data_IF_543880783079
#
_entry.id   IF_543880783079
#
_cell.length_a   1.000
_cell.length_b   1.000
_cell.length_c   1.000
_cell.angle_alpha   90.00
_cell.angle_beta   90.00
_cell.angle_gamma   90.00
#
_symmetry.space_group_name_H-M   'P 1'
#
loop_
_entity.id
_entity.type
_entity.pdbx_description
1 polymer ?
#
# COMPACT_ATOMS: atom_id res chain seq x y z
N UNK A 1 -11.60 -15.75 -12.11
CA UNK A 1 -10.22 -16.29 -11.36
C UNK A 1 -10.66 -17.74 -11.19
N UNK A 2 -11.80 -18.72 -10.66
CA UNK A 2 -11.77 -19.79 -10.82
C UNK A 2 -11.83 -20.93 -11.59
N UNK A 3 -12.61 -20.11 -13.11
CA UNK A 3 -12.56 -20.63 -14.23
C UNK A 3 -11.51 -20.64 -14.92
N UNK A 4 -10.35 -19.94 -14.37
CA UNK A 4 -9.08 -20.01 -15.40
C UNK A 4 -7.94 -20.78 -14.40
N UNK A 5 -8.18 -20.80 -13.23
CA UNK A 5 -7.64 -21.61 -12.42
C UNK A 5 -7.73 -23.22 -12.47
N UNK A 6 -9.10 -22.94 -12.23
CA UNK A 6 -10.09 -24.90 -12.68
C UNK A 6 -9.76 -25.53 -14.02
N UNK A 7 -9.11 -24.88 -15.02
CA UNK A 7 -9.30 -25.13 -16.43
C UNK A 7 -8.63 -24.86 -17.34
N UNK A 8 -7.27 -24.34 -16.82
CA UNK A 8 -5.81 -23.97 -17.11
C UNK A 8 -5.10 -23.69 -16.04
N UNK A 9 -4.92 -23.47 -15.15
CA UNK A 9 -3.89 -23.27 -14.29
C UNK A 9 -3.65 -22.27 -13.62
N UNK A 10 -3.37 -21.87 -12.51
CA UNK A 10 -3.03 -20.66 -11.49
C UNK A 10 -1.93 -20.18 -11.98
N UNK A 11 -1.03 -20.24 -12.97
CA UNK A 11 -0.08 -19.42 -13.68
C UNK A 11 -0.49 -18.30 -14.43
N UNK A 12 -1.64 -18.97 -15.35
CA UNK A 12 -2.00 -18.33 -16.05
C UNK A 12 -2.70 -16.45 -15.39
N UNK A 13 -3.21 -17.04 -14.23
CA UNK A 13 -3.42 -15.37 -13.84
C UNK A 13 -2.10 -14.04 -13.74
N UNK A 14 -1.23 -14.66 -13.69
CA UNK A 14 0.37 -13.87 -14.18
C UNK A 14 0.46 -13.48 -15.56
N UNK A 15 0.21 -14.71 -16.50
CA UNK A 15 -0.13 -14.71 -18.23
C UNK A 15 -0.66 -13.38 -18.78
N UNK A 16 -1.98 -13.06 -17.84
CA UNK A 16 -3.06 -11.95 -18.12
C UNK A 16 -2.15 -10.48 -18.02
N UNK A 17 -1.20 -10.38 -16.75
CA UNK A 17 -0.18 -8.87 -16.73
C UNK A 17 0.51 -9.05 -17.77
N UNK A 18 1.09 -9.99 -18.46
CA UNK A 18 2.04 -9.48 -19.78
C UNK A 18 1.41 -8.88 -21.04
N UNK A 19 0.32 -9.23 -21.53
CA UNK A 19 -0.27 -8.26 -22.65
C UNK A 19 -0.10 -6.72 -22.30
N UNK A 20 -0.31 -6.87 -21.29
CA UNK A 20 -0.59 -5.54 -20.29
C UNK A 20 0.26 -4.98 -20.46
N UNK A 21 1.47 -5.14 -19.65
CA UNK A 21 3.01 -5.32 -19.36
C UNK A 21 3.25 -4.58 -20.33
N UNK A 22 3.36 -5.68 -21.84
CA UNK A 22 3.84 -5.11 -23.18
C UNK A 22 3.36 -3.99 -23.84
N UNK A 23 2.01 -3.88 -23.72
CA UNK A 23 1.18 -2.28 -24.56
C UNK A 23 1.73 -1.10 -23.44
N UNK A 24 2.09 -1.39 -22.03
CA UNK A 24 2.68 -0.22 -21.09
C UNK A 24 4.05 0.09 -21.99
N UNK A 25 5.05 -1.05 -21.98
CA UNK A 25 6.01 -0.46 -22.43
C UNK A 25 6.15 -0.32 -23.68
N UNK A 26 5.28 -0.48 -24.60
CA UNK A 26 5.54 0.03 -26.44
C UNK A 26 4.44 1.32 -26.09
N UNK A 27 3.56 1.61 -25.29
CA UNK A 27 2.70 3.25 -25.36
C UNK A 27 3.69 3.83 -24.54
N UNK A 28 3.99 4.12 -23.31
CA UNK A 28 4.65 4.31 -22.60
C UNK A 28 5.72 5.69 -23.09
N UNK A 29 6.72 5.17 -23.89
CA UNK A 29 7.61 6.63 -24.79
C UNK A 29 6.66 7.72 -25.64
N UNK A 30 5.65 6.82 -26.28
CA UNK A 30 4.95 7.76 -26.69
C UNK A 30 3.77 8.79 -26.29
N UNK A 31 3.41 8.04 -25.34
CA UNK A 31 2.42 9.21 -24.60
C UNK A 31 3.70 9.61 -23.27
N UNK A 32 4.05 9.38 -22.83
CA UNK A 32 4.77 9.67 -21.38
C UNK A 32 5.66 10.67 -22.48
N UNK A 33 5.91 12.36 -21.94
CA UNK A 33 6.79 12.86 -22.84
C UNK A 33 8.02 12.94 -21.44
N UNK A 34 9.47 12.72 -22.29
CA UNK A 34 10.21 12.44 -21.32
C UNK A 34 10.73 13.72 -20.84
N UNK A 35 10.96 13.51 -19.60
CA UNK A 35 11.18 14.92 -18.92
C UNK A 35 12.65 14.72 -18.19
N UNK A 36 13.79 15.35 -18.64
CA UNK A 36 15.26 14.95 -18.66
C UNK A 36 15.20 16.01 -17.37
N UNK A 37 15.65 16.44 -16.29
CA UNK A 37 16.00 17.09 -15.78
C UNK A 37 17.98 16.83 -15.76
N UNK A 38 18.31 17.74 -16.13
CA UNK A 38 20.00 17.95 -16.29
C UNK A 38 20.87 16.84 -15.06
N UNK A 39 20.97 15.68 -15.56
CA UNK A 39 21.48 15.11 -14.99
C UNK A 39 22.81 15.71 -13.92
N UNK A 40 22.46 15.95 -12.78
CA UNK A 40 23.74 16.35 -12.11
C UNK A 40 24.13 14.63 -11.58
N UNK A 41 25.29 14.73 -11.49
CA UNK A 41 25.99 13.19 -11.49
C UNK A 41 25.20 12.55 -10.01
N UNK A 42 23.85 12.35 -9.92
CA UNK A 42 23.99 11.50 -8.27
C UNK A 42 24.84 10.36 -8.14
N UNK A 43 26.01 10.91 -7.21
CA UNK A 43 26.66 9.55 -6.63
C UNK A 43 25.70 8.44 -6.13
N UNK A 44 25.77 7.32 -6.54
CA UNK A 44 25.26 6.15 -6.00
C UNK A 44 25.92 5.78 -4.58
N UNK A 45 24.85 5.20 -3.86
CA UNK A 45 25.27 5.13 -2.29
C UNK A 45 24.78 3.41 -2.39
N UNK A 46 25.52 2.25 -2.37
CA UNK A 46 25.46 1.01 -2.18
C UNK A 46 25.28 1.04 -1.18
N UNK A 47 26.11 1.24 0.31
CA UNK A 47 25.82 1.01 1.52
C UNK A 47 24.17 1.82 1.60
N UNK A 48 23.80 2.45 1.76
CA UNK A 48 22.17 2.97 1.80
C UNK A 48 21.85 2.05 1.63
N UNK A 49 21.63 1.59 0.18
CA UNK A 49 20.95 0.72 -0.67
C UNK A 49 20.70 -0.98 0.08
N UNK A 50 22.01 -0.89 0.00
CA UNK A 50 22.20 -2.55 0.90
C UNK A 50 21.75 -2.86 2.44
N UNK A 51 21.78 -1.76 3.12
CA UNK A 51 21.47 -1.92 4.24
C UNK A 51 19.56 -1.78 4.84
N UNK A 52 19.53 -0.85 4.15
CA UNK A 52 17.71 -0.54 3.82
C UNK A 52 17.15 -1.83 3.20
N UNK A 53 17.63 -2.63 2.64
CA UNK A 53 16.80 -3.73 1.65
C UNK A 53 17.21 -4.98 2.02
N UNK A 54 18.33 -4.93 2.71
CA UNK A 54 19.14 -6.14 3.62
C UNK A 54 18.17 -6.31 4.94
N UNK A 55 17.22 -5.26 5.54
CA UNK A 55 17.19 -4.82 6.81
C UNK A 55 15.42 -5.14 6.29
N UNK A 56 15.00 -4.81 5.61
CA UNK A 56 13.29 -4.93 5.13
C UNK A 56 13.69 -6.20 4.64
N UNK A 57 13.87 -6.98 4.04
CA UNK A 57 14.42 -8.43 3.54
C UNK A 57 14.46 -9.55 5.01
N UNK A 58 15.37 -8.80 6.02
CA UNK A 58 15.39 -9.60 7.15
C UNK A 58 13.85 -9.54 8.31
N UNK A 59 13.34 -8.38 8.07
CA UNK A 59 11.94 -8.30 8.37
C UNK A 59 11.17 -9.04 8.15
N UNK A 60 10.76 -9.13 6.76
CA UNK A 60 9.58 -9.75 5.81
C UNK A 60 9.83 -11.53 6.09
N UNK A 61 11.24 -11.55 5.70
CA UNK A 61 11.62 -13.14 6.51
C UNK A 61 11.37 -13.40 8.11
N UNK A 62 11.66 -12.56 8.94
CA UNK A 62 11.57 -13.03 10.42
C UNK A 62 9.99 -12.61 10.54
N UNK A 63 9.56 -11.64 9.99
CA UNK A 63 7.57 -11.86 9.85
C UNK A 63 7.26 -13.46 9.39
N UNK A 64 7.28 -13.43 8.54
CA UNK A 64 6.85 -14.70 7.59
C UNK A 64 6.78 -16.15 8.44
N UNK A 65 8.25 -15.93 9.13
CA UNK A 65 8.77 -17.03 9.84
C UNK A 65 8.60 -17.69 11.08
N UNK A 66 7.87 -16.15 11.46
CA UNK A 66 7.75 -15.88 13.01
C UNK A 66 6.29 -17.40 13.99
N UNK A 67 5.11 -17.23 13.01
CA UNK A 67 4.00 -17.61 13.22
C UNK A 67 4.65 -19.28 13.07
N UNK A 68 5.57 -19.95 12.60
CA UNK A 68 6.15 -21.36 12.45
C UNK A 68 6.85 -21.41 13.43
N UNK A 69 7.63 -20.69 13.54
CA UNK A 69 9.16 -21.11 14.50
C UNK A 69 9.02 -20.86 16.13
N UNK A 70 7.70 -19.46 16.39
CA UNK A 70 7.64 -19.07 17.25
C UNK A 70 8.22 -17.76 17.44
N UNK A 71 7.29 -16.42 17.73
CA UNK A 71 7.40 -15.24 17.90
C UNK A 71 8.61 -15.08 19.30
N UNK A 72 9.19 -16.11 20.23
CA UNK A 72 10.06 -15.92 20.97
C UNK A 72 11.03 -16.68 20.64
N UNK A 73 11.39 -17.66 19.88
CA UNK A 73 12.43 -18.10 18.91
C UNK A 73 13.39 -17.56 18.84
N UNK A 74 14.78 -18.07 19.63
CA UNK A 74 15.90 -16.92 19.40
C UNK A 74 16.22 -16.87 17.99
N UNK A 75 15.82 -17.68 17.10
CA UNK A 75 15.97 -17.16 15.60
C UNK A 75 14.96 -16.22 15.43
N UNK A 76 13.85 -15.96 15.29
CA UNK A 76 12.87 -14.93 15.49
C UNK A 76 13.61 -13.62 15.92
N UNK A 77 13.67 -13.54 17.28
CA UNK A 77 14.77 -12.27 17.90
C UNK A 77 15.60 -11.98 17.01
N UNK A 78 16.85 -12.81 16.88
CA UNK A 78 18.15 -12.41 16.47
C UNK A 78 17.78 -12.02 14.76
N UNK A 79 16.75 -12.43 14.08
CA UNK A 79 16.34 -12.11 12.87
C UNK A 79 15.77 -10.52 12.81
N UNK A 80 15.35 -10.60 13.58
CA UNK A 80 14.21 -9.22 14.19
C UNK A 80 15.41 -7.75 14.65
N UNK A 81 16.50 -8.60 15.27
CA UNK A 81 17.49 -7.60 16.17
C UNK A 81 18.23 -7.56 14.59
N UNK A 82 18.42 -8.12 13.79
CA UNK A 82 19.52 -7.97 12.95
C UNK A 82 18.75 -6.70 11.90
N UNK A 83 17.36 -7.31 11.89
CA UNK A 83 17.11 -5.91 10.87
C UNK A 83 16.93 -4.93 11.21
N UNK A 84 16.31 -4.72 12.74
CA UNK A 84 16.57 -3.49 13.64
C UNK A 84 17.88 -2.45 13.10
N UNK A 85 18.92 -3.51 13.24
CA UNK A 85 20.26 -2.96 13.58
C UNK A 85 20.57 -2.62 12.03
N UNK A 86 20.22 -3.14 11.19
CA UNK A 86 20.87 -3.15 9.41
C UNK A 86 19.74 -1.18 9.19
N UNK A 87 18.42 -1.05 9.41
CA UNK A 87 18.10 -0.24 9.29
C UNK A 87 18.34 1.06 10.40
N UNK A 88 18.53 1.05 11.36
CA UNK A 88 19.16 2.01 12.44
C UNK A 88 20.50 1.94 11.27
N UNK A 89 21.75 1.45 10.91
CA UNK A 89 22.54 1.58 10.29
C UNK A 89 22.46 2.68 9.18
N UNK A 90 20.99 2.18 8.43
CA UNK A 90 20.51 2.79 7.25
C UNK A 90 20.22 4.13 7.72
N UNK A 91 19.55 4.60 8.28
CA UNK A 91 19.77 6.10 9.04
C UNK A 91 21.02 6.97 9.30
N UNK A 92 21.67 5.98 9.79
CA UNK A 92 23.05 6.66 10.51
C UNK A 92 23.69 7.28 9.01
N UNK A 93 23.86 6.04 8.11
CA UNK A 93 24.44 6.34 6.65
C UNK A 93 23.68 7.49 6.12
N UNK A 94 22.81 7.42 5.55
CA UNK A 94 22.10 8.71 4.93
C UNK A 94 22.06 9.75 6.02
N UNK A 95 22.55 10.15 7.10
CA UNK A 95 22.96 10.97 7.95
C UNK A 95 24.05 11.67 7.56
N UNK A 96 25.17 10.74 7.12
CA UNK A 96 26.54 10.66 6.48
C UNK A 96 26.61 10.77 5.58
N UNK A 97 26.18 10.48 4.39
CA UNK A 97 26.57 10.34 2.82
C UNK A 97 26.32 11.85 2.45
N UNK A 98 27.10 12.35 1.63
CA UNK A 98 27.08 13.32 0.68
C UNK A 98 25.64 13.08 -0.28
N UNK A 99 25.36 12.22 -0.79
CA UNK A 99 24.09 12.13 -1.85
C UNK A 99 23.76 10.93 -1.02
N UNK A 100 22.73 10.86 -0.09
CA UNK A 100 21.46 10.28 0.24
C UNK A 100 20.05 9.53 -0.64
N UNK A 101 20.25 8.02 -0.24
CA UNK A 101 18.77 7.86 -0.84
C UNK A 101 17.88 8.06 -1.03
N UNK A 102 17.10 8.53 0.86
CA UNK A 102 16.45 9.07 1.56
C UNK A 102 17.13 10.38 2.37
N UNK A 103 17.07 11.72 1.95
CA UNK A 103 17.53 13.13 2.25
C UNK A 103 16.41 13.17 3.63
N UNK A 104 16.91 12.74 4.83
CA UNK A 104 15.87 12.64 6.18
C UNK A 104 15.02 13.79 6.50
N UNK A 105 15.63 14.92 5.46
CA UNK A 105 15.27 16.63 5.70
C UNK A 105 13.66 16.70 5.28
N UNK A 106 13.45 15.50 4.05
CA UNK A 106 12.05 15.12 3.31
C UNK A 106 10.59 15.43 4.75
N UNK A 107 10.83 14.83 5.71
CA UNK A 107 10.49 14.68 6.40
C UNK A 107 9.42 15.86 7.25
N UNK A 108 10.79 16.97 7.48
CA UNK A 108 10.69 18.34 7.80
C UNK A 108 9.46 18.76 7.49
N UNK A 109 8.66 18.12 6.07
CA UNK A 109 7.90 18.65 5.58
C UNK A 109 6.47 18.03 6.26
N UNK A 110 5.38 18.87 7.34
CA UNK A 110 4.66 18.47 7.95
C UNK A 110 3.52 17.36 6.85
N UNK A 111 3.07 18.04 5.46
CA UNK A 111 2.10 17.17 5.11
C UNK A 111 3.26 16.24 4.38
N UNK A 112 4.28 16.12 3.78
CA UNK A 112 4.65 14.66 3.37
C UNK A 112 5.02 13.53 4.41
N UNK A 113 5.35 14.51 5.94
CA UNK A 113 5.51 13.22 7.43
C UNK A 113 3.67 12.54 7.46
N UNK A 114 3.14 13.24 6.99
CA UNK A 114 1.58 12.92 7.41
C UNK A 114 0.79 12.17 6.04
N UNK A 115 1.27 12.81 5.14
CA UNK A 115 0.93 11.62 4.14
C UNK A 115 1.90 10.16 4.19
N UNK A 116 3.09 9.98 4.42
CA UNK A 116 3.53 8.94 4.42
C UNK A 116 3.02 7.77 6.15
N UNK A 117 2.71 8.85 7.00
CA UNK A 117 2.38 7.81 8.32
C UNK A 117 0.52 7.38 8.11
N UNK A 118 0.12 8.02 7.23
CA UNK A 118 -1.47 7.42 6.95
C UNK A 118 -1.24 7.02 5.89
N UNK A 119 -0.54 6.77 5.24
CA UNK A 119 0.00 5.48 3.63
C UNK A 119 0.35 4.51 4.76
N UNK A 120 1.13 4.60 5.52
CA UNK A 120 1.40 3.48 6.19
C UNK A 120 0.34 2.56 6.86
N UNK A 121 -0.50 3.74 7.25
CA UNK A 121 -2.14 3.16 8.30
C UNK A 121 -3.10 2.97 7.28
N UNK A 122 -2.83 3.06 5.95
CA UNK A 122 -3.68 2.90 4.68
C UNK A 122 -3.35 1.90 4.41
N UNK A 123 -2.34 1.13 3.71
CA UNK A 123 -1.45 0.07 3.46
C UNK A 123 -1.85 -0.50 4.83
N UNK A 124 -1.37 -0.80 5.98
CA UNK A 124 -1.42 -1.65 6.93
C UNK A 124 -3.12 -2.54 7.16
N UNK A 125 -4.11 -1.03 7.15
CA UNK A 125 -5.77 -1.35 7.28
C UNK A 125 -6.46 -2.30 5.88
N UNK A 126 -5.90 -1.58 4.51
CA UNK A 126 -6.38 -2.67 3.36
C UNK A 126 -5.90 -3.48 3.17
N UNK A 127 -4.61 -4.43 3.57
CA UNK A 127 -4.01 -5.29 3.49
C UNK A 127 -4.51 -6.10 4.67
N UNK A 128 -5.03 -5.79 5.85
CA UNK A 128 -5.82 -6.64 6.77
C UNK A 128 -6.87 -6.97 6.43
N UNK A 129 -8.11 -5.95 5.93
CA UNK A 129 -9.24 -5.97 5.66
C UNK A 129 -9.46 -6.93 4.59
N UNK A 130 -8.58 -6.87 3.32
CA UNK A 130 -8.63 -7.61 2.18
C UNK A 130 -8.44 -9.19 3.01
N UNK A 131 -7.27 -9.20 3.64
CA UNK A 131 -7.04 -10.71 4.00
C UNK A 131 -7.85 -11.36 4.99
N UNK A 132 -8.44 -10.52 5.96
CA UNK A 132 -9.40 -11.00 7.52
C UNK A 132 -10.96 -11.28 6.26
N UNK A 133 -11.44 -10.10 5.54
CA UNK A 133 -12.32 -10.02 4.90
C UNK A 133 -12.59 -11.70 3.73
N UNK A 134 -11.08 -11.61 3.44
CA UNK A 134 -11.04 -12.67 2.20
C UNK A 134 -11.27 -14.49 3.06
N UNK A 135 -10.74 -14.48 4.11
CA UNK A 135 -10.83 -15.52 5.06
C UNK A 135 -12.02 -15.94 5.86
N UNK A 136 -12.67 -14.81 5.79
CA UNK A 136 -14.33 -14.72 6.63
C UNK A 136 -15.02 -14.95 5.86
N UNK A 137 -15.24 -14.61 4.41
CA UNK A 137 -16.21 -15.21 3.15
C UNK A 137 -15.61 -16.22 2.87
N UNK A 138 -14.58 -16.89 2.99
CA UNK A 138 -13.96 -18.39 2.29
C UNK A 138 -14.08 -19.30 3.65
N UNK A 139 -13.96 -18.99 4.48
CA UNK A 139 -13.74 -20.28 5.51
C UNK A 139 -15.00 -20.25 6.83
N UNK A 140 -15.22 -19.45 6.57
CA UNK A 140 -16.65 -18.66 7.38
C UNK A 140 -18.12 -19.04 6.34
N UNK A 141 -18.21 -18.50 5.64
CA UNK A 141 -19.52 -18.13 4.94
C UNK A 141 -19.41 -19.05 3.54
N UNK A 142 -18.79 -19.93 3.71
CA UNK A 142 -18.17 -20.92 2.69
C UNK A 142 -18.19 -20.64 1.15
N UNK A 143 -17.65 -19.06 0.99
CA UNK A 143 -17.38 -18.69 -0.75
C UNK A 143 -16.68 -19.20 -1.70
N UNK A 144 -16.64 -19.36 -2.57
CA UNK A 144 -15.87 -20.04 -3.97
C UNK A 144 -14.55 -18.87 -3.85
N UNK A 145 -13.49 -18.74 -4.63
CA UNK A 145 -12.59 -17.45 -4.97
C UNK A 145 -13.27 -16.64 -5.80
N UNK A 146 -14.26 -17.16 -6.74
CA UNK A 146 -15.05 -16.23 -7.74
C UNK A 146 -15.84 -15.41 -6.95
N UNK A 147 -16.84 -15.87 -5.91
CA UNK A 147 -17.65 -15.32 -5.45
C UNK A 147 -16.88 -14.24 -4.01
N UNK A 148 -15.51 -14.44 -3.96
CA UNK A 148 -15.02 -13.89 -3.09
C UNK A 148 -14.56 -12.47 -3.97
N UNK A 149 -13.92 -12.87 -5.11
CA UNK A 149 -13.66 -11.40 -5.87
C UNK A 149 -14.87 -10.70 -6.05
N UNK A 150 -16.01 -11.30 -6.72
CA UNK A 150 -17.05 -10.49 -6.90
C UNK A 150 -17.41 -9.37 -5.89
N UNK A 151 -17.25 -10.18 -4.69
CA UNK A 151 -17.69 -9.18 -3.35
C UNK A 151 -16.97 -8.50 -3.21
N UNK A 152 -15.67 -8.51 -3.34
CA UNK A 152 -14.42 -7.15 -3.69
C UNK A 152 -15.12 -6.15 -4.49
N UNK A 153 -15.57 -6.48 -5.24
CA UNK A 153 -15.73 -5.37 -6.70
C UNK A 153 -16.85 -4.45 -5.87
N UNK A 154 -17.42 -4.81 -4.50
CA UNK A 154 -18.31 -3.40 -3.91
C UNK A 154 -17.54 -2.33 -3.76
N UNK A 155 -16.32 -2.91 -2.40
CA UNK A 155 -15.36 -1.64 -2.62
C UNK A 155 -14.80 -1.07 -3.52
N UNK A 156 -14.35 -2.01 -4.27
CA UNK A 156 -13.76 -1.39 -5.78
C UNK A 156 -14.46 -0.32 -6.33
N UNK A 157 -15.22 -0.62 -7.16
CA UNK A 157 -16.25 -0.29 -7.71
C UNK A 157 -16.69 0.93 -7.25
N UNK A 158 -16.81 1.41 -5.66
CA UNK A 158 -17.25 2.42 -4.52
C UNK A 158 -15.85 3.52 -4.78
N UNK A 159 -14.78 2.73 -4.60
CA UNK A 159 -13.23 3.45 -4.77
C UNK A 159 -13.24 4.28 -5.90
N UNK A 160 -13.32 3.39 -6.63
CA UNK A 160 -13.37 4.36 -8.51
C UNK A 160 -14.59 5.30 -8.50
N UNK A 161 -15.77 5.29 -8.09
CA UNK A 161 -16.79 5.80 -8.34
C UNK A 161 -16.68 7.34 -7.18
N UNK A 162 -15.92 7.33 -6.18
CA UNK A 162 -15.44 8.46 -5.58
C UNK A 162 -14.30 8.93 -5.63
N UNK A 163 -13.65 8.43 -6.56
CA UNK A 163 -12.30 9.23 -6.54
C UNK A 163 -12.38 10.59 -7.06
N UNK A 164 -13.00 10.97 -8.49
CA UNK A 164 -13.25 12.23 -8.78
C UNK A 164 -14.02 13.04 -7.37
N UNK A 165 -15.16 12.53 -6.95
CA UNK A 165 -15.44 13.60 -5.65
C UNK A 165 -14.02 13.58 -4.27
N UNK A 166 -13.06 12.54 -4.33
CA UNK A 166 -12.10 12.66 -3.42
C UNK A 166 -11.47 14.11 -3.93
N UNK A 167 -10.89 13.79 -5.48
CA UNK A 167 -10.15 14.65 -5.81
C UNK A 167 -10.68 16.32 -6.14
N UNK A 168 -12.15 16.47 -6.00
CA UNK A 168 -12.32 18.10 -5.92
C UNK A 168 -12.78 18.35 -4.22
N UNK A 169 -13.01 17.42 -3.37
CA UNK A 169 -13.03 17.62 -2.02
C UNK A 169 -11.25 18.25 -1.32
N UNK A 170 -10.73 17.86 -2.13
CA UNK A 170 -8.87 17.87 -1.68
C UNK A 170 -8.92 19.56 -2.28
N UNK A 171 -9.45 19.50 -3.07
CA UNK A 171 -9.31 21.46 -3.68
C UNK A 171 -10.13 22.26 -2.97
N UNK A 172 -11.19 22.05 -2.20
CA UNK A 172 -12.58 22.71 -1.55
C UNK A 172 -12.03 22.84 -0.03
N UNK A 173 -11.22 21.79 0.57
CA UNK A 173 -11.41 21.36 2.08
C UNK A 173 -10.28 21.28 2.68
N UNK A 174 -9.26 20.74 2.06
CA UNK A 174 -8.02 20.07 2.12
C UNK A 174 -7.71 19.59 2.53
N UNK A 175 -6.41 18.60 1.55
CA UNK A 175 -5.93 17.20 1.76
C UNK A 175 -5.87 16.57 3.05
N UNK A 176 -5.37 16.90 4.03
CA UNK A 176 -5.36 16.40 5.50
C UNK A 176 -6.95 16.08 5.72
N UNK A 177 -8.01 16.96 5.82
CA UNK A 177 -9.28 16.92 6.15
C UNK A 177 -9.95 15.47 5.14
N UNK A 178 -9.77 15.71 3.75
CA UNK A 178 -10.00 14.55 3.42
C UNK A 178 -9.83 13.32 3.77
N UNK A 179 -7.94 13.22 4.17
CA UNK A 179 -7.39 12.15 4.50
C UNK A 179 -8.16 11.81 5.94
N UNK A 180 -8.78 12.25 6.65
CA UNK A 180 -8.82 11.89 8.01
C UNK A 180 -10.61 11.35 7.93
N UNK A 181 -11.15 12.27 7.10
CA UNK A 181 -12.35 11.33 6.88
C UNK A 181 -12.45 10.09 5.76
N UNK A 182 -11.57 9.83 4.82
CA UNK A 182 -11.48 8.44 4.31
C UNK A 182 -10.33 7.47 5.55
N UNK A 183 -9.82 8.04 6.69
CA UNK A 183 -9.16 6.68 7.92
C UNK A 183 -10.42 6.67 8.97
N UNK A 184 -12.02 7.89 9.06
CA UNK A 184 -12.66 7.34 9.80
C UNK A 184 -13.73 6.29 9.35
N UNK A 185 -14.12 6.88 7.65
CA UNK A 185 -14.48 5.97 6.72
C UNK A 185 -14.15 4.38 7.25
N UNK A 186 -12.68 4.19 6.83
CA UNK A 186 -12.22 2.82 7.23
C UNK A 186 -12.18 2.07 8.00
N UNK A 187 -12.48 3.40 9.26
CA UNK A 187 -12.31 2.41 10.43
C UNK A 187 -13.72 2.05 10.93
N UNK A 188 -14.97 2.91 10.64
CA UNK A 188 -16.32 2.86 10.61
C UNK A 188 -16.37 1.17 9.97
N UNK A 189 -15.83 1.11 8.57
CA UNK A 189 -16.24 0.36 8.21
C UNK A 189 -16.04 -0.82 8.33
N UNK A 190 -14.57 -1.17 9.48
CA UNK A 190 -13.62 -2.02 9.90
C UNK A 190 -14.81 -2.77 11.17
N UNK A 191 -15.15 -1.32 11.97
CA UNK A 191 -15.79 -1.56 13.20
C UNK A 191 -17.57 -2.11 12.68
N UNK A 192 -17.85 -1.96 11.71
CA UNK A 192 -18.69 -2.75 11.28
C UNK A 192 -18.80 -4.02 11.46
N UNK A 193 -17.79 -4.70 10.54
CA UNK A 193 -17.40 -5.93 9.89
C UNK A 193 -16.95 -6.98 11.83
N UNK A 194 -16.82 -5.95 12.25
CA UNK A 194 -16.33 -6.81 13.97
C UNK A 194 -18.39 -7.39 13.94
N UNK A 195 -19.23 -6.97 13.69
CA UNK A 195 -20.41 -7.29 13.96
C UNK A 195 -21.45 -8.35 12.78
N UNK A 196 -20.32 -8.87 12.37
CA UNK A 196 -20.67 -9.40 11.14
C UNK A 196 -20.96 -11.09 11.79
N UNK A 197 -22.87 -11.32 11.70
CA UNK A 197 -22.57 -12.69 12.65
C UNK A 197 -22.14 -13.68 11.80
N UNK A 198 -21.90 -14.99 12.32
CA UNK A 198 -21.02 -16.39 11.46
C UNK A 198 -21.96 -17.15 10.67
N UNK A 199 -23.50 -16.75 10.53
CA UNK A 199 -23.99 -17.35 9.52
C UNK A 199 -24.90 -15.88 8.94
N UNK A 200 -24.28 -15.58 7.82
CA UNK A 200 -24.71 -14.97 6.98
C UNK A 200 -24.68 -14.77 5.45
N UNK A 201 -25.32 -13.74 4.82
CA UNK A 201 -24.70 -13.48 3.38
C UNK A 201 -24.26 -11.80 3.40
N UNK A 202 -23.47 -12.25 2.38
CA UNK A 202 -22.63 -10.96 1.64
C UNK A 202 -23.71 -9.55 1.86
N UNK A 203 -24.60 -9.63 1.12
CA UNK A 203 -25.28 -8.56 1.22
C UNK A 203 -26.10 -8.03 2.53
N UNK A 204 -26.45 -9.10 3.34
CA UNK A 204 -26.90 -8.34 4.51
C UNK A 204 -25.90 -8.06 5.81
N UNK A 205 -24.79 -8.30 5.83
CA UNK A 205 -23.87 -8.84 6.80
C UNK A 205 -22.80 -7.40 6.64
N UNK A 206 -22.07 -8.00 4.82
CA UNK A 206 -20.87 -7.53 4.37
C UNK A 206 -21.03 -6.07 3.72
N UNK A 207 -21.50 -6.07 2.84
CA UNK A 207 -22.00 -5.25 1.89
C UNK A 207 -21.71 -3.64 1.89
N UNK A 208 -22.17 -3.30 3.45
CA UNK A 208 -22.42 -2.03 4.12
C UNK A 208 -20.82 -1.80 4.26
N UNK A 209 -20.17 -2.63 5.13
CA UNK A 209 -18.56 -2.34 5.91
C UNK A 209 -17.88 -2.47 4.76
N UNK A 210 -17.78 -3.34 2.76
CA UNK A 210 -16.97 -3.05 1.98
C UNK A 210 -17.57 -1.16 1.27
N UNK A 211 -18.76 -1.15 1.37
CA UNK A 211 -19.35 0.37 0.40
C UNK A 211 -18.17 1.20 1.41
N UNK A 212 -18.03 1.44 2.81
CA UNK A 212 -17.84 2.19 3.70
C UNK A 212 -16.56 2.11 3.62
N UNK A 213 -16.05 1.37 3.27
CA UNK A 213 -14.58 0.83 3.24
C UNK A 213 -13.83 1.51 2.30
N UNK A 214 -14.53 1.13 0.59
CA UNK A 214 -14.10 1.74 -0.14
C UNK A 214 -14.57 2.69 -1.00
N UNK A 215 -15.37 3.44 0.02
CA UNK A 215 -15.56 5.24 0.14
C UNK A 215 -14.45 5.77 0.90
N UNK A 216 -13.60 5.37 1.93
CA UNK A 216 -12.66 5.27 2.98
C UNK A 216 -11.12 5.65 1.95
N UNK A 217 -11.65 4.30 1.03
CA UNK A 217 -10.12 3.95 0.74
C UNK A 217 -10.05 5.36 -0.26
N UNK A 218 -10.88 6.13 -1.16
CA UNK A 218 -10.88 6.84 -1.76
C UNK A 218 -10.38 7.84 -1.66
N UNK A 219 -11.19 8.59 -0.32
CA UNK A 219 -11.00 9.93 0.26
C UNK A 219 -9.51 9.40 1.16
N UNK A 220 -8.58 8.23 1.83
CA UNK A 220 -7.65 8.47 1.96
C UNK A 220 -6.31 8.31 1.17
N UNK A 221 -6.64 7.58 0.18
CA UNK A 221 -5.12 6.87 -0.85
C UNK A 221 -5.22 8.35 -1.89
N UNK A 222 -6.25 9.07 -2.48
CA UNK A 222 -6.28 10.02 -3.36
C UNK A 222 -5.21 11.33 -3.02
N UNK A 223 -5.87 11.79 -1.92
CA UNK A 223 -4.96 12.82 -0.87
C UNK A 223 -3.87 12.74 -0.54
N UNK A 224 -3.84 11.30 0.11
CA UNK A 224 -2.11 10.56 0.54
C UNK A 224 -1.19 11.12 -0.32
N UNK A 225 -1.20 10.61 -2.06
CA UNK A 225 -0.66 10.62 -2.99
C UNK A 225 -0.40 12.11 -3.50
N UNK A 226 -1.24 12.95 -3.16
CA UNK A 226 -1.49 14.71 -3.61
C UNK A 226 -0.21 15.52 -2.08
N UNK A 227 -0.97 14.89 -0.97
CA UNK A 227 0.18 15.42 -0.04
C UNK A 227 1.73 15.37 0.03
N UNK A 228 1.85 13.79 -0.10
CA UNK A 228 3.29 13.33 -0.57
C UNK A 228 4.18 14.33 -0.97
N UNK A 229 3.41 14.57 -2.26
CA UNK A 229 4.22 15.45 -3.33
C UNK A 229 4.31 16.84 -3.03
N UNK A 230 3.09 17.36 -2.04
CA UNK A 230 3.04 18.77 -1.55
C UNK A 230 4.21 19.25 -1.06
N UNK A 231 4.89 20.60 -1.71
CA UNK A 231 6.18 21.15 -1.09
C UNK A 231 7.22 20.24 -1.58
N UNK A 232 7.08 19.45 -2.37
CA UNK A 232 8.65 18.77 -2.63
C UNK A 232 9.10 19.48 -4.03
N UNK A 233 10.49 19.45 -4.20
CA UNK A 233 10.79 20.11 -5.48
C UNK A 233 10.62 18.77 -6.78
N UNK A 234 10.70 19.86 -7.75
CA UNK A 234 10.69 18.80 -8.83
C UNK A 234 11.55 17.32 -8.50
N UNK A 235 12.95 18.00 -8.52
CA UNK A 235 14.21 16.98 -7.79
C UNK A 235 13.85 16.33 -7.23
N UNK A 236 13.16 16.73 -6.36
CA UNK A 236 12.98 15.29 -5.35
C UNK A 236 11.47 14.69 -5.61
N UNK A 237 10.75 15.01 -6.62
CA UNK A 237 9.04 14.60 -6.05
C UNK A 237 9.11 12.90 -6.59
N UNK A 238 10.46 12.15 -7.45
CA UNK A 238 10.59 11.13 -7.88
C UNK A 238 10.91 10.46 -6.60
N UNK A 239 11.59 10.78 -6.00
CA UNK A 239 12.36 10.17 -4.48
C UNK A 239 10.85 9.92 -3.24
N UNK A 240 9.86 11.38 -2.95
CA UNK A 240 8.38 11.65 -2.60
C UNK A 240 7.77 10.41 -3.14
N UNK A 241 7.69 10.06 -4.27
CA UNK A 241 6.62 9.22 -4.93
C UNK A 241 7.06 7.82 -3.97
N UNK A 242 8.25 7.83 -4.39
CA UNK A 242 9.11 6.29 -4.25
C UNK A 242 8.71 6.09 -2.37
N UNK A 243 8.82 7.17 -1.41
CA UNK A 243 8.42 7.25 -0.31
C UNK A 243 7.18 6.81 0.12
N UNK A 244 6.28 7.10 -0.94
CA UNK A 244 4.67 6.40 -0.12
C UNK A 244 4.15 5.11 -0.78
#
# INVERSE_FOLDING_TARGET
MEVVTRYVGWEYIFFLNVPIGIAALLLAPRIVPESRLEAVRRRFDPLGAITVTGGLLLLVYALSRAPEVGWGAARTVTLLAASAASLVAFLVVETRVEAPLMPLRIFRLRAVAAANAVGLLLGGSFFGFIFIGTLYMQQVLGYSALQTGVAWLAASLTSVALAGLSQLLVTRISAGRVMALGMALIAGGALWATQVPVHGHFWSALAGAFFIAGAGTAFAFIPVSIAGLAGVSEREAGLASGLL
#
